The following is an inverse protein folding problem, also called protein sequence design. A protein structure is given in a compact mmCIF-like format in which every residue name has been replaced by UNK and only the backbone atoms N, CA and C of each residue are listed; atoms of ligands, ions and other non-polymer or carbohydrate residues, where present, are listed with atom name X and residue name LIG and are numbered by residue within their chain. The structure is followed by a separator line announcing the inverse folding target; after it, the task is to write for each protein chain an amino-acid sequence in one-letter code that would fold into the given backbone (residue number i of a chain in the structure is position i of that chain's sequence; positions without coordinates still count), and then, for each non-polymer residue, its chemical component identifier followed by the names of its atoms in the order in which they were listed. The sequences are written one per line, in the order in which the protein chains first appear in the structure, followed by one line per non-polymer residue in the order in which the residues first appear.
data_IF_191165032677
#
_entry.id   IF_191165032677
#
_cell.length_a   1.000
_cell.length_b   1.000
_cell.length_c   1.000
_cell.angle_alpha   90.00
_cell.angle_beta   90.00
_cell.angle_gamma   90.00
#
_symmetry.space_group_name_H-M   'P 1'
#
loop_
_entity.id
_entity.type
_entity.pdbx_description
1 polymer ?
#
# COMPACT_ATOMS: atom_id res chain seq x y z
N UNK A 1 -26.41 13.76 -1.02
CA UNK A 1 -25.86 12.81 -1.91
C UNK A 1 -27.08 11.59 -2.03
N UNK A 2 -27.70 11.41 -3.26
CA UNK A 2 -28.44 10.32 -3.25
C UNK A 2 -27.93 8.48 -2.31
N UNK A 3 -28.73 7.63 -1.92
CA UNK A 3 -28.99 6.70 -1.00
C UNK A 3 -28.42 5.98 -2.02
N UNK A 4 -27.14 5.19 -1.74
CA UNK A 4 -26.87 3.87 -2.83
C UNK A 4 -27.97 2.76 -2.99
N UNK A 5 -28.01 2.38 -3.74
CA UNK A 5 -29.16 1.17 -4.00
C UNK A 5 -28.77 -0.17 -3.11
N UNK A 6 -27.32 -0.54 -3.08
CA UNK A 6 -27.37 -1.19 -2.12
C UNK A 6 -25.71 -0.78 -1.78
N UNK A 7 -25.30 -1.35 -0.52
CA UNK A 7 -24.27 -1.49 0.17
C UNK A 7 -23.27 -2.65 -0.19
N UNK A 8 -21.92 -2.52 -1.18
CA UNK A 8 -21.34 -3.64 -1.47
C UNK A 8 -20.36 -4.72 -0.10
N UNK A 9 -20.25 -5.75 -0.01
CA UNK A 9 -19.71 -6.52 1.10
C UNK A 9 -18.60 -6.74 0.17
N UNK A 10 -18.20 -7.48 1.72
CA UNK A 10 -16.62 -8.29 0.84
C UNK A 10 -16.86 -9.51 -0.06
N UNK A 11 -18.12 -10.22 -0.05
CA UNK A 11 -18.77 -11.22 -1.33
C UNK A 11 -18.64 -10.54 -2.71
N UNK A 12 -18.69 -9.16 -3.16
CA UNK A 12 -18.34 -8.31 -4.31
C UNK A 12 -17.71 -7.83 -4.78
N UNK A 13 -16.17 -8.24 -3.98
CA UNK A 13 -15.02 -8.04 -4.30
C UNK A 13 -14.65 -8.63 -4.44
N UNK A 14 -13.88 -9.12 -5.46
CA UNK A 14 -12.46 -10.09 -5.58
C UNK A 14 -11.04 -9.06 -5.81
N UNK A 15 -10.07 -9.82 -4.41
CA UNK A 15 -8.82 -8.99 -4.81
C UNK A 15 -8.16 -9.79 -5.50
N UNK A 16 -6.71 -9.10 -6.09
CA UNK A 16 -5.84 -9.52 -6.27
C UNK A 16 -4.30 -8.97 -5.27
N UNK A 17 -3.95 -9.71 -5.49
CA UNK A 17 -1.92 -9.37 -4.87
C UNK A 17 -1.30 -10.56 -5.35
N UNK A 18 -0.84 -9.85 -6.60
CA UNK A 18 -0.15 -11.39 -7.04
C UNK A 18 1.78 -11.25 -6.60
N UNK A 19 1.56 -12.34 -6.72
CA UNK A 19 3.02 -12.72 -5.93
C UNK A 19 4.25 -12.17 -6.28
N UNK A 20 4.49 -11.82 -8.15
CA UNK A 20 5.16 -11.46 -8.99
C UNK A 20 5.46 -10.10 -8.25
N UNK A 21 4.67 -9.48 -7.48
CA UNK A 21 5.01 -8.13 -6.60
C UNK A 21 5.36 -8.84 -5.14
N UNK A 22 6.90 -9.10 -5.62
CA UNK A 22 7.78 -9.55 -4.37
C UNK A 22 7.65 -8.49 -2.75
N UNK A 23 6.12 -8.20 -2.47
CA UNK A 23 6.22 -6.95 -1.39
C UNK A 23 5.47 -8.53 -0.29
N UNK A 24 6.40 -8.06 1.20
CA UNK A 24 6.20 -8.90 2.21
C UNK A 24 4.85 -9.22 2.34
N UNK A 25 3.74 -8.20 3.03
CA UNK A 25 2.55 -8.37 3.12
C UNK A 25 2.12 -9.00 2.00
N UNK A 26 2.14 -9.25 1.46
CA UNK A 26 1.48 -10.14 0.40
C UNK A 26 1.68 -11.53 0.07
N UNK A 27 2.87 -11.56 0.64
CA UNK A 27 2.98 -13.23 1.40
C UNK A 27 1.69 -14.23 2.09
N UNK A 28 1.91 -12.80 3.27
CA UNK A 28 1.08 -13.38 4.20
C UNK A 28 -0.43 -13.12 3.66
N UNK A 29 -0.83 -12.38 3.01
CA UNK A 29 -1.89 -11.81 2.09
C UNK A 29 -2.33 -11.99 0.42
N UNK A 30 -1.53 -13.31 0.16
CA UNK A 30 -1.64 -13.21 -1.48
C UNK A 30 -2.91 -13.59 -1.63
N UNK A 31 -3.79 -12.75 -2.64
CA UNK A 31 -5.09 -12.87 -3.35
C UNK A 31 -4.32 -13.23 -4.97
N UNK A 32 -4.50 -14.39 -5.05
CA UNK A 32 -4.41 -14.84 -6.17
C UNK A 32 -4.71 -16.45 -6.67
N UNK A 33 -5.20 -16.73 -8.03
CA UNK A 33 -5.34 -18.41 -8.13
C UNK A 33 -4.30 -19.31 -7.64
N UNK A 34 -3.69 -19.43 -6.37
CA UNK A 34 -2.82 -20.33 -5.95
C UNK A 34 -3.42 -20.47 -4.70
N UNK A 35 -3.14 -21.69 -4.47
CA UNK A 35 -3.34 -22.00 -2.48
C UNK A 35 -2.48 -21.11 -1.73
N UNK A 36 -3.17 -20.84 -0.76
CA UNK A 36 -2.51 -19.90 0.48
C UNK A 36 -0.95 -19.99 0.65
N UNK A 37 -0.30 -19.53 0.95
CA UNK A 37 0.99 -19.88 1.48
C UNK A 37 1.21 -20.02 3.29
N UNK A 38 1.64 -21.29 2.95
CA UNK A 38 2.05 -21.81 4.37
C UNK A 38 2.93 -20.79 5.09
N UNK A 39 2.84 -20.55 6.63
CA UNK A 39 3.53 -19.76 7.93
C UNK A 39 4.99 -19.80 7.48
N UNK A 40 5.84 -21.00 7.15
CA UNK A 40 7.03 -20.95 7.09
C UNK A 40 7.46 -20.41 5.24
N UNK A 41 6.78 -20.39 4.45
CA UNK A 41 6.94 -20.37 3.36
C UNK A 41 6.44 -18.29 3.23
N UNK A 42 6.14 -17.53 4.62
CA UNK A 42 5.62 -16.32 4.27
C UNK A 42 7.33 -15.83 5.19
N UNK A 43 7.29 -14.18 4.72
CA UNK A 43 8.17 -13.54 5.60
C UNK A 43 9.52 -13.39 4.13
N UNK A 44 10.75 -13.21 4.81
CA UNK A 44 11.67 -13.05 3.98
C UNK A 44 11.98 -11.23 3.43
N UNK A 45 12.97 -11.53 2.60
CA UNK A 45 12.97 -9.83 1.42
C UNK A 45 11.80 -9.16 0.42
N UNK A 46 11.83 -8.03 1.03
CA UNK A 46 10.34 -7.22 -0.14
C UNK A 46 10.81 -7.16 -1.79
N UNK A 47 10.15 -6.82 -2.24
CA UNK A 47 11.15 -5.69 -3.99
C UNK A 47 11.96 -4.56 -3.73
N UNK A 48 12.24 -4.47 -2.25
CA UNK A 48 13.10 -3.44 -1.64
C UNK A 48 14.31 -3.80 -0.80
N UNK A 49 14.20 -5.18 -0.82
CA UNK A 49 15.43 -5.93 0.01
C UNK A 49 14.69 -5.47 1.79
N UNK A 50 14.05 -4.96 2.01
CA UNK A 50 13.60 -5.39 3.29
C UNK A 50 13.21 -6.45 3.82
N UNK A 51 14.21 -6.93 5.28
CA UNK A 51 13.58 -8.18 6.03
C UNK A 51 12.20 -8.38 6.66
N UNK A 52 11.49 -8.69 6.25
CA UNK A 52 10.46 -9.31 7.23
C UNK A 52 10.19 -10.84 7.84
N UNK A 53 9.66 -10.69 8.48
CA UNK A 53 9.01 -12.09 9.67
C UNK A 53 7.70 -12.06 9.98
N UNK A 54 7.36 -13.29 9.22
CA UNK A 54 5.65 -13.60 9.80
C UNK A 54 5.61 -14.14 10.88
N UNK A 55 4.37 -13.00 11.83
CA UNK A 55 3.99 -13.46 12.99
C UNK A 55 2.78 -13.74 12.81
N UNK A 56 2.96 -15.67 13.66
CA UNK A 56 1.45 -16.27 13.17
C UNK A 56 0.15 -15.72 14.41
N UNK A 57 0.95 -14.84 15.35
CA UNK A 57 -0.41 -14.22 15.94
C UNK A 57 -1.18 -13.51 15.75
N UNK A 58 -0.77 -12.45 14.42
CA UNK A 58 -1.17 -11.67 13.86
C UNK A 58 -1.99 -11.87 12.57
N UNK A 59 -1.68 -13.40 12.03
CA UNK A 59 -1.42 -13.56 10.43
C UNK A 59 -0.87 -12.94 9.40
N UNK A 60 0.11 -12.51 9.59
CA UNK A 60 0.85 -11.73 8.69
C UNK A 60 2.34 -11.44 8.83
N UNK A 61 2.87 -10.75 8.00
CA UNK A 61 4.51 -10.10 8.57
C UNK A 61 4.38 -8.88 8.64
N UNK A 62 5.32 -8.68 9.19
CA UNK A 62 6.06 -7.42 10.03
C UNK A 62 7.48 -7.16 9.85
N UNK A 63 8.03 -6.15 9.55
CA UNK A 63 9.68 -5.93 9.55
C UNK A 63 9.87 -6.55 11.24
N UNK A 64 10.98 -6.44 10.92
CA UNK A 64 11.83 -7.08 12.49
C UNK A 64 12.26 -6.17 13.17
N UNK A 65 11.94 -5.31 13.92
CA UNK A 65 12.04 -4.42 14.75
C UNK A 65 13.27 -4.28 15.45
N UNK A 66 13.54 -2.90 15.52
CA UNK A 66 15.44 -2.66 16.15
C UNK A 66 16.27 -2.82 15.44
N UNK A 67 16.24 -2.92 13.95
CA UNK A 67 17.49 -2.72 13.12
C UNK A 67 16.53 -2.17 11.51
N UNK A 68 16.62 -1.21 12.11
CA UNK A 68 16.24 -0.24 10.75
C UNK A 68 17.34 0.12 9.35
N UNK A 69 16.72 0.14 7.97
CA UNK A 69 17.81 0.33 7.22
C UNK A 69 18.04 1.22 6.97
N UNK A 70 17.16 2.38 7.30
CA UNK A 70 17.42 3.77 7.29
C UNK A 70 17.44 4.65 8.41
N UNK A 71 18.64 5.21 8.72
CA UNK A 71 18.66 6.19 10.14
C UNK A 71 18.08 7.08 9.48
N UNK A 72 18.53 7.83 8.71
CA UNK A 72 18.26 9.55 8.44
C UNK A 72 17.18 9.32 6.72
N UNK A 73 16.47 9.87 6.91
CA UNK A 73 15.68 9.88 5.41
C UNK A 73 16.29 10.33 4.51
N UNK A 74 17.34 11.41 4.73
CA UNK A 74 18.71 12.49 3.65
C UNK A 74 19.71 10.97 3.17
N UNK A 75 19.78 10.11 3.99
CA UNK A 75 20.54 9.05 2.99
C UNK A 75 19.26 7.80 1.90
N UNK A 76 18.04 8.19 2.05
CA UNK A 76 17.21 6.73 1.30
C UNK A 76 17.72 6.59 -0.27
N UNK A 77 18.54 7.87 -0.66
CA UNK A 77 19.37 7.42 -1.99
C UNK A 77 20.27 6.49 -1.95
N UNK A 78 21.01 6.83 -1.08
CA UNK A 78 22.05 5.58 -0.91
C UNK A 78 21.80 4.19 -0.56
N UNK A 79 21.07 4.45 0.33
CA UNK A 79 20.71 3.19 0.81
C UNK A 79 19.56 1.88 0.88
N UNK A 80 18.29 2.59 -0.18
CA UNK A 80 17.59 2.12 -0.52
C UNK A 80 17.00 2.14 -1.79
N UNK A 81 17.20 0.99 -2.70
CA UNK A 81 17.17 0.58 -4.28
C UNK A 81 15.55 0.38 -4.40
N UNK A 82 15.29 1.57 -4.96
CA UNK A 82 13.85 1.21 -5.76
C UNK A 82 13.75 -0.15 -6.97
N UNK A 83 12.70 -0.52 -7.18
CA UNK A 83 12.32 -1.65 -7.74
C UNK A 83 11.75 -1.12 -8.73
N UNK A 84 12.14 -1.85 -10.21
CA UNK A 84 11.54 -1.56 -11.13
C UNK A 84 10.21 -2.78 -11.92
N UNK A 85 9.45 -2.33 -11.51
CA UNK A 85 7.67 -2.92 -11.80
C UNK A 85 7.92 -3.43 -13.62
N UNK A 86 8.54 -2.89 -14.31
CA UNK A 86 8.51 -3.32 -15.64
C UNK A 86 9.23 -4.63 -16.14
N UNK A 87 10.31 -4.89 -15.03
CA UNK A 87 10.77 -6.18 -14.86
C UNK A 87 10.59 -7.78 -14.18
N UNK A 88 9.36 -7.25 -14.02
CA UNK A 88 8.26 -8.55 -13.16
C UNK A 88 7.92 -9.33 -14.24
N UNK A 89 7.15 -10.74 -13.68
CA UNK A 89 6.93 -11.34 -15.03
C UNK A 89 5.24 -11.63 -14.67
N UNK A 90 4.39 -10.03 -15.24
CA UNK A 90 3.63 -10.02 -15.61
C UNK A 90 2.50 -10.77 -16.25
N UNK A 91 3.50 -11.21 -17.17
CA UNK A 91 2.22 -12.18 -18.09
C UNK A 91 2.21 -13.67 -17.66
N UNK A 92 3.00 -14.15 -16.90
CA UNK A 92 2.95 -15.50 -16.31
C UNK A 92 2.38 -15.61 -15.03
N UNK A 93 1.96 -14.05 -14.75
CA UNK A 93 0.99 -13.99 -13.21
C UNK A 93 -0.14 -13.91 -13.89
N UNK A 94 -0.88 -13.05 -14.83
CA UNK A 94 -1.80 -13.26 -15.71
C UNK A 94 -2.47 -14.29 -16.13
N UNK A 95 -1.68 -14.50 -16.80
CA UNK A 95 -2.09 -16.41 -17.12
C UNK A 95 -2.66 -17.23 -15.82
N UNK A 96 -1.81 -17.26 -14.66
CA UNK A 96 -1.94 -17.85 -13.62
C UNK A 96 -3.42 -16.91 -13.09
N UNK A 97 -3.37 -16.20 -13.11
CA UNK A 97 -4.75 -15.44 -12.50
C UNK A 97 -6.12 -15.11 -13.11
N UNK A 98 -5.88 -15.35 -14.57
CA UNK A 98 -6.88 -15.29 -15.41
C UNK A 98 -8.63 -16.25 -14.48
N UNK A 99 -8.43 -17.28 -14.20
CA UNK A 99 -9.60 -17.59 -13.77
C UNK A 99 -10.06 -16.68 -12.44
N UNK A 100 -9.76 -15.69 -12.15
CA UNK A 100 -10.25 -14.73 -11.22
C UNK A 100 -11.17 -13.60 -11.38
N UNK A 101 -10.40 -13.47 -12.92
CA UNK A 101 -11.58 -12.28 -13.96
C UNK A 101 -12.80 -12.42 -13.99
N UNK A 102 -13.36 -13.65 -13.97
CA UNK A 102 -14.70 -14.36 -14.42
C UNK A 102 -15.36 -14.04 -13.28
N UNK A 103 -15.15 -13.86 -12.22
CA UNK A 103 -15.91 -14.33 -10.87
C UNK A 103 -17.24 -13.18 -10.78
N UNK A 104 -17.51 -12.37 -11.63
CA UNK A 104 -18.66 -11.70 -11.48
C UNK A 104 -18.57 -10.43 -10.55
N UNK A 105 -17.04 -10.38 -9.99
CA UNK A 105 -17.36 -9.20 -8.78
C UNK A 105 -16.70 -8.60 -8.97
N UNK A 106 -16.16 -7.40 -8.56
CA UNK A 106 -15.30 -5.89 -9.29
C UNK A 106 -13.86 -6.83 -8.67
N UNK A 107 -13.08 -6.07 -9.15
CA UNK A 107 -12.27 -6.39 -9.90
C UNK A 107 -11.09 -5.79 -9.22
N UNK A 108 -10.12 -5.88 -8.29
CA UNK A 108 -9.83 -4.54 -7.53
C UNK A 108 -8.17 -5.32 -7.18
N UNK A 109 -7.23 -4.36 -7.64
CA UNK A 109 -5.84 -4.32 -7.35
C UNK A 109 -5.73 -3.89 -5.58
N UNK A 110 -5.25 -4.84 -4.76
CA UNK A 110 -4.63 -4.45 -3.50
C UNK A 110 -3.49 -4.26 -3.40
N UNK A 111 -3.30 -2.85 -3.40
CA UNK A 111 -1.54 -2.89 -2.90
C UNK A 111 -1.26 -2.45 -1.20
N UNK A 112 -0.36 -3.32 -1.19
CA UNK A 112 0.09 -3.66 0.14
C UNK A 112 0.79 -2.80 0.48
N UNK A 113 1.36 -2.00 1.93
CA UNK A 113 2.17 -1.14 2.35
C UNK A 113 2.33 0.27 1.66
N UNK A 114 1.56 1.19 1.93
CA UNK A 114 1.36 2.54 1.39
C UNK A 114 2.42 3.26 1.37
N UNK A 115 2.66 4.69 1.60
CA UNK A 115 3.70 5.76 1.89
C UNK A 115 3.99 5.37 3.89
N UNK A 116 3.71 5.58 4.12
CA UNK A 116 3.70 5.47 6.10
C UNK A 116 4.24 4.31 6.35
N UNK A 117 3.66 3.22 5.84
CA UNK A 117 3.93 1.51 6.08
C UNK A 117 5.37 1.45 5.40
N UNK A 118 5.38 2.35 3.99
CA UNK A 118 6.50 2.02 3.68
C UNK A 118 7.99 2.44 4.50
N UNK A 119 7.76 3.60 4.28
CA UNK A 119 8.40 4.64 5.67
C UNK A 119 8.83 3.55 6.72
N UNK A 120 8.23 3.33 7.43
CA UNK A 120 8.39 2.38 8.92
C UNK A 120 8.68 1.31 7.93
N UNK A 121 8.54 0.70 7.11
CA UNK A 121 9.69 -0.47 6.92
C UNK A 121 11.18 -0.70 6.25
N UNK A 122 11.37 1.21 6.09
CA UNK A 122 12.86 1.88 6.38
C UNK A 122 13.98 1.96 7.30
N UNK A 123 12.39 2.71 8.82
CA UNK A 123 13.28 3.48 9.67
C UNK A 123 12.55 2.87 10.74
N UNK A 124 11.90 1.69 11.03
CA UNK A 124 10.99 1.43 12.18
C UNK A 124 10.01 2.51 12.65
N UNK A 125 8.96 2.01 13.09
CA UNK A 125 8.30 3.06 13.72
C UNK A 125 8.30 4.63 13.97
N UNK A 126 9.36 4.50 15.20
CA UNK A 126 9.83 5.59 15.84
C UNK A 126 10.34 6.46 14.65
N UNK A 127 11.83 5.62 13.79
CA UNK A 127 11.96 6.58 12.78
C UNK A 127 11.22 7.54 11.90
N UNK A 128 10.33 6.44 11.51
CA UNK A 128 9.24 7.00 10.41
C UNK A 128 8.60 7.73 11.16
N UNK A 129 7.99 8.38 12.23
CA UNK A 129 6.91 9.10 12.84
C UNK A 129 7.83 10.55 12.77
N UNK A 130 9.05 10.47 13.28
CA UNK A 130 9.96 11.47 13.46
C UNK A 130 10.39 12.31 12.11
N UNK A 131 11.11 11.49 11.16
CA UNK A 131 11.07 11.96 9.98
C UNK A 131 9.64 12.59 9.40
N UNK A 132 8.77 12.58 9.77
CA UNK A 132 7.56 13.19 9.25
C UNK A 132 7.37 14.42 9.44
N UNK A 133 7.52 14.86 10.92
CA UNK A 133 7.47 16.19 11.62
C UNK A 133 8.71 16.40 11.73
N UNK A 134 10.54 16.25 11.54
CA UNK A 134 11.62 16.71 11.61
C UNK A 134 11.84 17.87 10.30
N UNK A 135 11.95 19.38 10.70
CA UNK A 135 12.56 19.95 9.06
C UNK A 135 13.52 19.83 8.49
N UNK A 136 14.37 18.97 9.60
CA UNK A 136 16.11 18.78 8.34
C UNK A 136 15.58 17.14 7.74
N UNK A 137 14.99 16.75 7.96
CA UNK A 137 14.36 15.36 7.41
C UNK A 137 12.95 15.31 6.32
N UNK A 138 12.33 16.25 6.64
CA UNK A 138 10.78 16.72 5.29
C UNK A 138 11.11 16.54 3.66
N UNK A 139 12.33 17.22 3.40
CA UNK A 139 12.24 17.45 2.41
C UNK A 139 12.93 16.13 1.84
N UNK A 140 13.95 15.25 2.36
CA UNK A 140 13.98 14.40 1.82
C UNK A 140 12.96 12.83 2.09
N UNK A 141 11.50 13.16 2.99
CA UNK A 141 10.79 12.06 3.00
C UNK A 141 9.60 12.37 1.84
N UNK A 142 10.12 13.70 1.45
CA UNK A 142 8.56 14.41 0.18
C UNK A 142 9.14 13.72 -1.30
N UNK A 143 10.96 14.17 -1.41
CA UNK A 143 11.66 13.09 -2.60
C UNK A 143 11.56 11.72 -2.10
N UNK A 144 11.34 11.20 -1.11
CA UNK A 144 11.15 9.54 -1.16
C UNK A 144 9.92 9.12 -1.53
N UNK A 145 8.98 9.76 -0.76
CA UNK A 145 7.58 9.78 -1.18
C UNK A 145 7.05 9.69 -2.62
N UNK A 146 7.53 10.97 -3.67
CA UNK A 146 7.57 11.36 -5.07
C UNK A 146 7.72 9.75 -5.16
N UNK A 147 9.00 9.47 -5.54
CA UNK A 147 9.28 8.16 -5.99
C UNK A 147 8.32 6.66 -5.55
N UNK A 148 8.11 6.42 -4.44
CA UNK A 148 7.10 5.61 -4.38
C UNK A 148 5.58 5.41 -4.57
N UNK A 149 5.51 6.57 -4.79
CA UNK A 149 3.89 6.98 -5.63
C UNK A 149 4.07 7.05 -7.43
N UNK A 150 5.15 7.28 -7.88
CA UNK A 150 5.59 6.85 -9.00
C UNK A 150 6.05 5.26 -9.19
N UNK A 151 6.73 4.58 -7.95
CA UNK A 151 6.39 3.04 -8.48
C UNK A 151 5.06 2.68 -7.90
N UNK A 152 3.69 2.92 -7.63
CA UNK A 152 2.40 2.93 -7.19
C UNK A 152 1.94 2.59 -8.35
N UNK A 153 1.95 3.95 -8.86
CA UNK A 153 1.41 4.14 -10.43
C UNK A 153 1.86 2.99 -11.44
N UNK A 154 3.20 2.79 -11.51
CA UNK A 154 3.69 1.87 -12.62
C UNK A 154 2.87 0.76 -12.41
N UNK A 155 3.18 0.05 -10.88
CA UNK A 155 2.20 -0.87 -10.71
C UNK A 155 0.67 -0.87 -11.20
N UNK A 156 -0.23 0.07 -10.91
CA UNK A 156 -1.59 0.24 -10.75
C UNK A 156 -1.51 0.16 -12.42
N UNK A 157 -1.08 0.98 -13.29
CA UNK A 157 -0.66 0.34 -15.13
C UNK A 157 -0.85 -0.66 -15.01
N UNK A 158 0.59 -1.33 -14.43
CA UNK A 158 0.58 -3.35 -14.80
C UNK A 158 -0.90 -3.59 -14.87
N UNK A 159 -1.51 -3.73 -13.21
CA UNK A 159 -2.30 -4.39 -13.00
C UNK A 159 -3.63 -4.15 -13.87
N UNK A 160 -3.82 -2.79 -14.41
CA UNK A 160 -5.00 -2.35 -15.44
C UNK A 160 -4.47 -3.35 -17.16
N UNK A 161 -3.00 -2.94 -17.33
CA UNK A 161 -2.79 -3.72 -18.68
C UNK A 161 -3.33 -5.48 -18.52
N UNK A 162 -2.70 -6.07 -17.59
CA UNK A 162 -2.73 -7.37 -17.24
C UNK A 162 -3.79 -8.14 -16.70
N UNK A 163 -4.25 -7.44 -15.74
CA UNK A 163 -5.47 -7.81 -15.17
C UNK A 163 -7.04 -7.47 -15.20
N UNK A 164 -6.87 -5.86 -15.40
CA UNK A 164 -8.08 -5.42 -16.23
C UNK A 164 -8.89 -5.25 -14.76
N UNK A 165 -8.25 -4.56 -13.92
CA UNK A 165 -8.94 -4.04 -12.71
C UNK A 165 -10.21 -3.27 -12.65
N UNK A 166 -11.26 -2.96 -11.76
CA UNK A 166 -12.36 -1.84 -11.58
C UNK A 166 -11.97 -0.94 -10.60
N UNK A 167 -10.65 -1.34 -9.63
CA UNK A 167 -10.26 0.04 -8.48
C UNK A 167 -9.33 -1.04 -8.10
N UNK A 168 -8.79 0.06 -7.13
CA UNK A 168 -7.53 -0.38 -6.55
C UNK A 168 -7.72 0.37 -4.54
N UNK A 169 -7.40 -0.63 -3.72
CA UNK A 169 -7.15 -0.48 -2.55
C UNK A 169 -6.03 -0.22 -2.02
N UNK A 170 -5.76 0.50 -1.31
CA UNK A 170 -4.33 0.59 -1.01
C UNK A 170 -4.35 0.28 0.62
N UNK A 171 -3.33 -0.03 1.23
CA UNK A 171 -3.11 -0.42 2.65
C UNK A 171 -2.47 0.21 3.09
N UNK A 172 -2.66 1.27 4.04
CA UNK A 172 -1.65 2.10 4.73
C UNK A 172 -1.86 2.71 5.96
N UNK A 173 -1.83 1.69 6.84
CA UNK A 173 -1.95 2.06 8.79
C UNK A 173 -1.42 3.50 8.96
N UNK A 174 -2.47 4.62 9.61
CA UNK A 174 -2.28 5.93 10.20
C UNK A 174 -2.59 6.04 11.21
N UNK A 175 -3.28 5.15 11.98
CA UNK A 175 -3.88 5.33 13.25
C UNK A 175 -3.33 3.78 13.92
N UNK A 176 -3.36 3.96 15.33
CA UNK A 176 -3.86 2.71 16.28
C UNK A 176 -5.31 3.03 17.08
N UNK A 177 -5.63 1.75 17.49
CA UNK A 177 -7.10 1.84 18.18
C UNK A 177 -6.89 3.00 19.13
N UNK A 178 -6.25 4.26 19.24
CA UNK A 178 -6.63 4.99 20.52
C UNK A 178 -6.80 6.33 19.78
N UNK A 179 -5.92 6.47 18.56
CA UNK A 179 -5.79 7.36 17.93
C UNK A 179 -5.21 7.76 16.78
N UNK A 180 -4.94 7.93 15.70
CA UNK A 180 -3.91 8.83 14.39
C UNK A 180 -2.36 8.53 15.25
N UNK A 181 -1.65 7.80 14.40
CA UNK A 181 -0.26 8.25 14.30
C UNK A 181 0.64 9.70 14.36
N UNK A 182 -0.08 10.44 13.92
CA UNK A 182 0.19 11.89 13.50
C UNK A 182 -0.82 12.69 13.01
N UNK A 183 -0.46 14.22 13.10
CA UNK A 183 -2.08 15.28 13.36
C UNK A 183 -2.63 15.19 11.65
N UNK A 184 -3.67 15.97 11.85
CA UNK A 184 -4.45 16.22 10.52
C UNK A 184 -3.47 17.45 9.52
N UNK A 185 -2.20 18.02 10.40
CA UNK A 185 -1.69 19.05 9.61
C UNK A 185 -0.58 18.20 9.26
N UNK A 186 0.26 17.21 10.18
CA UNK A 186 1.40 16.37 9.54
C UNK A 186 0.89 15.58 7.97
N UNK A 187 -0.31 14.71 8.04
CA UNK A 187 -1.15 14.04 7.27
C UNK A 187 -1.30 14.64 6.38
N UNK A 188 -1.92 16.32 6.08
CA UNK A 188 -1.99 17.25 4.93
C UNK A 188 -0.57 17.24 3.73
N UNK A 189 0.24 17.48 4.98
CA UNK A 189 1.48 18.36 4.35
C UNK A 189 2.65 17.22 3.75
N UNK A 190 2.27 15.25 4.52
CA UNK A 190 3.78 14.57 4.46
C UNK A 190 2.74 13.76 3.48
N UNK A 191 1.34 13.28 3.35
CA UNK A 191 0.96 12.36 2.80
C UNK A 191 -0.13 12.90 1.79
N UNK A 192 -0.98 13.75 1.95
CA UNK A 192 -2.06 14.12 1.14
C UNK A 192 -1.56 13.82 -0.07
N UNK A 193 -0.56 14.83 -0.65
CA UNK A 193 -0.02 15.07 -1.45
C UNK A 193 0.48 14.11 -2.93
N UNK A 194 0.93 12.70 -2.26
CA UNK A 194 0.84 11.68 -2.59
C UNK A 194 0.13 10.75 -3.33
N UNK A 195 -0.51 10.01 -2.50
CA UNK A 195 -2.11 10.15 -1.79
C UNK A 195 -2.83 10.31 -2.71
N UNK A 196 -3.23 11.82 -3.21
CA UNK A 196 -3.84 12.63 -3.79
C UNK A 196 -3.21 12.21 -5.79
N UNK A 197 -2.53 12.56 -5.82
CA UNK A 197 -1.64 12.09 -6.92
C UNK A 197 -1.86 10.58 -7.78
N UNK A 198 -1.84 9.44 -6.82
CA UNK A 198 -1.92 8.12 -6.62
C UNK A 198 -3.68 8.16 -7.27
N UNK A 199 -4.30 8.30 -6.55
CA UNK A 199 -5.66 8.61 -6.52
C UNK A 199 -6.41 9.01 -7.83
N UNK A 200 -6.07 10.41 -8.38
CA UNK A 200 -5.84 11.16 -9.29
C UNK A 200 -5.56 10.56 -10.34
N UNK A 201 -4.79 9.64 -10.55
CA UNK A 201 -4.36 8.35 -11.90
C UNK A 201 -5.30 7.40 -11.87
N UNK A 202 -5.72 6.97 -11.01
CA UNK A 202 -6.92 5.95 -10.82
C UNK A 202 -7.83 6.96 -11.34
N UNK A 203 -8.41 7.52 -10.94
CA UNK A 203 -9.44 8.28 -11.83
C UNK A 203 -9.57 8.82 -13.01
N UNK A 204 -8.09 9.02 -13.80
CA UNK A 204 -8.10 9.44 -15.28
C UNK A 204 -8.22 8.08 -16.21
N UNK A 205 -7.93 6.92 -14.94
CA UNK A 205 -8.28 5.45 -16.10
C UNK A 205 -9.58 4.67 -15.90
N UNK A 206 -10.53 6.01 -14.92
CA UNK A 206 -11.57 5.36 -14.75
C UNK A 206 -11.91 4.58 -13.49
N UNK A 207 -11.09 4.16 -12.89
CA UNK A 207 -10.95 3.04 -11.37
C UNK A 207 -11.28 4.11 -10.64
N UNK A 208 -12.12 3.41 -9.19
CA UNK A 208 -11.69 4.16 -8.32
C UNK A 208 -10.99 3.60 -6.94
N UNK A 209 -10.74 4.71 -6.77
CA UNK A 209 -9.37 4.47 -5.40
C UNK A 209 -10.46 4.31 -3.81
N UNK A 210 -9.84 3.20 -3.13
CA UNK A 210 -10.00 2.84 -1.43
C UNK A 210 -8.47 3.01 -1.20
N UNK A 211 -8.60 4.06 -0.03
CA UNK A 211 -7.70 3.70 1.20
C UNK A 211 -8.07 2.66 2.24
N UNK A 212 -7.41 1.95 2.72
CA UNK A 212 -7.54 1.39 3.71
C UNK A 212 -6.64 1.80 4.84
N UNK A 213 -7.30 1.80 5.84
CA UNK A 213 -6.44 2.06 7.72
C UNK A 213 -6.69 2.07 8.11
N UNK A 214 -6.12 0.96 8.86
CA UNK A 214 -6.99 0.42 10.57
C UNK A 214 -6.81 1.88 11.93
N UNK A 215 -7.61 1.61 12.63
CA UNK A 215 -7.28 2.39 13.46
C UNK A 215 -8.75 3.73 13.42
N UNK A 216 -8.15 4.17 14.82
CA UNK A 216 -9.41 5.26 15.25
C UNK A 216 -8.64 6.77 14.82
N UNK A 217 -8.88 6.65 12.71
CA UNK A 217 -8.40 7.38 12.32
C UNK A 217 -10.07 8.92 11.76
N UNK A 218 -10.82 8.82 12.56
CA UNK A 218 -12.00 9.99 11.72
C UNK A 218 -11.43 11.49 11.91
N UNK A 219 -10.68 11.63 13.01
CA UNK A 219 -10.08 12.75 12.49
C UNK A 219 -9.50 13.04 11.51
N UNK A 220 -8.11 12.28 10.73
CA UNK A 220 -7.82 12.20 9.54
C UNK A 220 -9.11 11.96 8.48
N UNK A 221 -10.12 12.11 8.76
CA UNK A 221 -11.15 11.69 7.71
C UNK A 221 -10.85 13.35 5.92
N UNK A 222 -11.05 14.91 6.64
CA UNK A 222 -10.66 15.69 5.63
C UNK A 222 -9.26 15.84 5.00
N UNK A 223 -8.38 14.84 5.41
CA UNK A 223 -7.21 14.46 4.64
C UNK A 223 -7.55 13.32 3.67
N UNK A 224 -8.28 12.46 3.87
CA UNK A 224 -8.59 11.31 2.96
C UNK A 224 -9.31 12.44 1.83
N UNK A 225 -10.52 13.57 2.00
CA UNK A 225 -11.05 13.90 1.24
C UNK A 225 -10.08 15.00 0.49
N UNK A 226 -9.24 15.56 1.00
CA UNK A 226 -8.22 15.84 0.31
C UNK A 226 -7.39 15.23 -0.56
N UNK A 227 -7.34 13.86 -0.54
CA UNK A 227 -6.51 13.13 -1.34
C UNK A 227 -7.32 12.74 -2.17
N UNK A 228 -8.32 13.22 -2.36
CA UNK A 228 -9.65 12.30 -3.19
C UNK A 228 -10.07 11.05 -3.08
N UNK A 229 -9.75 10.33 -1.90
CA UNK A 229 -9.95 8.69 -1.53
C UNK A 229 -11.71 9.00 -1.75
N UNK A 230 -11.99 7.66 -2.39
CA UNK A 230 -13.66 7.85 -2.71
C UNK A 230 -14.10 6.85 -2.00
N UNK A 231 -13.26 5.77 -0.88
CA UNK A 231 -13.65 4.64 0.10
C UNK A 231 -12.57 5.07 1.18
N UNK A 232 -13.00 5.57 1.94
CA UNK A 232 -11.90 5.21 3.39
C UNK A 232 -13.08 3.72 4.38
N UNK A 233 -11.75 2.52 4.71
CA UNK A 233 -11.86 1.49 5.31
C UNK A 233 -11.12 1.44 6.47
N UNK A 234 -11.26 1.49 7.66
CA UNK A 234 -10.67 0.80 8.55
C UNK A 234 -11.63 -0.41 9.51
#
# INVERSE_FOLDING_TARGET
GEKPLWIPTTDDIMFITPRVIVDNIARGFAFENMPPLKPEECGGPDMFGTQWVFVEQVGGSMVRPGNPRLLDANDWKEVITLPDPDTFDWESSAKLNAPLKDSGRSFQAMLLNGLFERLISFMDFEGAVMALIDDDQKDAVHDLFSHLADIHIKIIDKHIEYYGIDGVTMHDDWGSQRAPFFSLATAEEMLVPYVRRIADHCHEKGLWFQQHSCGKNEMLVPAYIDAHVDIWNG
#
